data_IF_486138400698
#
_entry.id   IF_486138400698
#
_cell.length_a   1.000
_cell.length_b   1.000
_cell.length_c   1.000
_cell.angle_alpha   90.00
_cell.angle_beta   90.00
_cell.angle_gamma   90.00
#
_symmetry.space_group_name_H-M   'P 1'
#
loop_
_entity.id
_entity.type
_entity.pdbx_description
1 polymer ?
#
# COMPACT_ATOMS: atom_id res chain seq x y z
N UNK A 1 12.29 -15.66 -19.11
CA UNK A 1 11.12 -15.06 -18.00
C UNK A 1 10.65 -14.25 -18.69
N UNK A 2 8.99 -13.68 -18.73
CA UNK A 2 8.04 -12.96 -19.05
C UNK A 2 8.23 -12.06 -17.87
N UNK A 3 7.97 -10.75 -18.70
CA UNK A 3 7.90 -9.34 -17.85
C UNK A 3 7.26 -8.54 -19.10
N UNK A 4 6.67 -7.24 -18.36
CA UNK A 4 6.66 -6.11 -18.75
C UNK A 4 6.66 -4.71 -18.01
N UNK A 5 7.49 -4.28 -18.43
CA UNK A 5 8.15 -2.77 -17.46
C UNK A 5 8.52 -1.46 -18.39
N UNK A 6 8.48 -0.47 -18.48
CA UNK A 6 8.86 0.78 -18.93
C UNK A 6 10.08 0.25 -19.67
N UNK A 7 11.23 0.33 -19.32
CA UNK A 7 12.50 0.18 -20.21
C UNK A 7 13.67 -0.50 -18.99
N UNK A 8 14.13 -1.57 -19.59
CA UNK A 8 14.97 -2.24 -19.00
C UNK A 8 16.55 -1.98 -18.78
N UNK A 9 16.74 -0.44 -19.67
CA UNK A 9 18.44 0.39 -19.44
C UNK A 9 18.38 1.10 -18.39
N UNK A 10 17.48 1.35 -17.44
CA UNK A 10 16.97 1.53 -16.23
C UNK A 10 17.77 0.72 -15.08
N UNK A 11 17.92 -0.40 -15.47
CA UNK A 11 17.89 -1.67 -14.11
C UNK A 11 19.76 -1.41 -13.40
N UNK A 12 20.37 -0.54 -13.95
CA UNK A 12 21.88 -0.21 -13.04
C UNK A 12 21.35 0.63 -12.63
N UNK A 13 20.52 2.18 -12.82
CA UNK A 13 20.26 2.91 -11.50
C UNK A 13 19.42 2.32 -10.54
N UNK A 14 18.46 1.39 -11.23
CA UNK A 14 17.46 0.72 -10.12
C UNK A 14 18.70 0.28 -9.13
N UNK A 15 19.56 -0.59 -9.86
CA UNK A 15 20.37 -1.95 -8.30
C UNK A 15 21.17 -0.60 -7.90
N UNK A 16 21.78 0.60 -7.98
CA UNK A 16 22.46 1.47 -7.31
C UNK A 16 21.53 1.72 -6.04
N UNK A 17 20.29 2.86 -6.38
CA UNK A 17 19.23 3.00 -5.32
C UNK A 17 18.77 1.45 -4.44
N UNK A 18 18.54 0.01 -5.21
CA UNK A 18 18.40 -0.91 -4.31
C UNK A 18 19.70 -1.16 -3.36
N UNK A 19 20.68 -1.03 -3.63
CA UNK A 19 22.15 -1.24 -2.60
C UNK A 19 22.23 -0.30 -1.40
N UNK A 20 22.25 0.94 -2.23
CA UNK A 20 21.68 2.23 -1.36
C UNK A 20 20.69 1.32 0.34
N UNK A 21 19.31 1.19 -0.56
CA UNK A 21 18.19 1.05 0.27
C UNK A 21 18.11 -0.10 1.13
N UNK A 22 19.19 -1.25 0.61
CA UNK A 22 19.23 -2.72 1.78
C UNK A 22 20.39 -2.06 2.86
N UNK A 23 21.21 -1.12 2.69
CA UNK A 23 21.53 -0.28 3.84
C UNK A 23 20.58 0.31 4.84
N UNK A 24 19.45 1.01 4.44
CA UNK A 24 18.07 1.44 5.34
C UNK A 24 17.40 0.35 5.55
N UNK A 25 17.57 -0.85 5.41
CA UNK A 25 16.62 -2.07 5.68
C UNK A 25 17.17 -2.81 6.46
N UNK A 26 17.59 -2.46 8.09
CA UNK A 26 18.35 -3.99 8.27
C UNK A 26 17.19 -4.72 8.88
N UNK A 27 15.90 -4.80 8.55
CA UNK A 27 15.27 -5.80 9.51
C UNK A 27 15.19 -6.50 7.85
N UNK A 28 14.97 -6.37 6.67
CA UNK A 28 15.00 -7.17 5.88
C UNK A 28 16.41 -8.05 5.02
N UNK A 29 17.69 -7.47 5.56
CA UNK A 29 18.76 -7.83 5.47
C UNK A 29 18.74 -8.78 6.63
N UNK A 30 18.81 -8.77 8.18
CA UNK A 30 18.46 -9.81 9.38
C UNK A 30 17.60 -11.04 8.45
N UNK A 31 16.25 -10.84 7.72
CA UNK A 31 15.92 -11.81 6.92
C UNK A 31 16.53 -13.04 6.17
N UNK A 32 17.54 -12.34 5.56
CA UNK A 32 18.31 -12.25 4.51
C UNK A 32 19.83 -13.43 5.22
N UNK A 33 20.02 -12.66 6.64
CA UNK A 33 21.33 -13.49 7.31
C UNK A 33 20.51 -14.55 7.73
N UNK A 34 19.44 -14.42 8.69
CA UNK A 34 18.51 -15.70 9.22
C UNK A 34 18.49 -16.39 8.20
N UNK A 35 17.66 -16.43 7.46
CA UNK A 35 17.28 -18.15 6.70
C UNK A 35 17.63 -17.64 5.50
N UNK A 36 18.71 -17.45 5.08
CA UNK A 36 19.18 -17.37 4.05
C UNK A 36 19.81 -18.89 3.02
N UNK A 37 20.23 -19.52 4.45
CA UNK A 37 20.34 -20.98 4.83
C UNK A 37 19.54 -21.80 4.70
N UNK A 38 18.54 -22.04 5.33
CA UNK A 38 17.33 -22.65 5.54
C UNK A 38 16.22 -22.60 4.60
N UNK A 39 16.34 -21.46 3.75
CA UNK A 39 15.44 -21.12 2.48
C UNK A 39 13.62 -21.62 2.72
N UNK A 40 13.66 -21.31 3.98
CA UNK A 40 11.89 -21.59 3.99
C UNK A 40 10.81 -21.07 3.40
N UNK A 41 10.89 -20.45 2.13
CA UNK A 41 9.65 -20.30 1.68
C UNK A 41 10.41 -21.08 0.00
N UNK A 42 11.16 -22.17 0.52
CA UNK A 42 11.51 -22.77 -0.78
C UNK A 42 10.17 -23.86 -1.38
N UNK A 43 9.26 -24.09 -2.55
CA UNK A 43 8.48 -24.42 -3.07
C UNK A 43 7.34 -22.95 -3.13
N UNK A 44 7.47 -21.90 -2.78
CA UNK A 44 6.41 -20.94 -2.45
C UNK A 44 6.51 -20.10 -4.05
N UNK A 45 5.35 -20.05 -4.13
CA UNK A 45 5.08 -19.11 -5.27
C UNK A 45 4.05 -17.95 -5.45
N UNK A 46 4.66 -16.96 -4.88
CA UNK A 46 3.94 -15.80 -4.40
C UNK A 46 3.65 -14.61 -5.91
N UNK A 47 2.63 -14.87 -5.64
CA UNK A 47 1.99 -13.77 -6.55
C UNK A 47 1.89 -12.11 -5.46
N UNK A 48 2.82 -11.37 -6.02
CA UNK A 48 2.95 -9.63 -5.15
C UNK A 48 1.83 -9.19 -5.90
N UNK A 49 1.47 -8.25 -5.54
CA UNK A 49 0.25 -7.22 -5.71
C UNK A 49 0.78 -5.71 -4.53
N UNK A 50 1.63 -5.30 -4.86
CA UNK A 50 2.40 -4.38 -3.94
C UNK A 50 3.25 -3.12 -4.94
N UNK A 51 2.77 -1.86 -4.07
CA UNK A 51 3.48 -0.98 -5.23
C UNK A 51 5.15 -1.66 -5.68
N UNK A 52 5.89 -1.28 -6.77
CA UNK A 52 6.90 -1.53 -7.54
C UNK A 52 7.60 -0.57 -7.24
N UNK A 53 8.25 -0.18 -6.38
CA UNK A 53 9.07 1.04 -5.50
C UNK A 53 10.65 -0.05 -5.40
N UNK A 54 11.87 1.10 -5.09
CA UNK A 54 12.84 0.63 -4.72
C UNK A 54 13.24 -0.20 -3.33
N UNK A 55 12.11 -0.10 -2.36
CA UNK A 55 11.71 -0.35 -1.08
C UNK A 55 11.45 -2.11 -1.41
N UNK A 56 10.16 -2.18 -2.36
CA UNK A 56 9.46 -3.27 -2.63
C UNK A 56 10.92 -4.10 -3.51
N UNK A 57 11.49 -3.86 -4.36
CA UNK A 57 12.38 -4.48 -5.14
C UNK A 57 13.63 -5.20 -3.93
N UNK A 58 14.14 -5.05 -2.68
CA UNK A 58 14.68 -5.01 -1.51
C UNK A 58 13.46 -6.35 -0.92
N UNK A 59 12.67 -6.00 -0.71
CA UNK A 59 11.35 -7.18 -0.47
C UNK A 59 11.80 -8.53 -1.31
N UNK A 60 11.02 -7.89 -2.27
CA UNK A 60 10.91 -9.13 -3.70
C UNK A 60 12.26 -10.31 -3.26
N UNK A 61 13.50 -9.18 -3.40
CA UNK A 61 14.91 -10.09 -3.38
C UNK A 61 15.09 -10.47 -2.20
N UNK A 62 14.56 -10.61 -0.71
CA UNK A 62 14.53 -11.08 0.16
C UNK A 62 13.73 -12.45 -0.12
N UNK A 63 12.46 -12.08 -0.53
CA UNK A 63 11.76 -13.60 -0.41
C UNK A 63 12.09 -14.56 -1.74
N UNK A 64 13.02 -14.20 -2.11
CA UNK A 64 13.74 -15.29 -3.45
C UNK A 64 14.90 -15.47 -2.97
N UNK A 65 15.61 -14.64 -1.90
CA UNK A 65 16.88 -14.97 -1.05
C UNK A 65 16.11 -16.15 0.53
N UNK A 66 14.72 -15.92 0.67
CA UNK A 66 14.45 -17.25 1.46
C UNK A 66 13.88 -18.54 0.25
N UNK A 67 14.19 -18.80 -1.08
CA UNK A 67 13.76 -19.44 -1.68
C UNK A 67 12.66 -19.14 -2.32
N UNK A 68 11.96 -18.47 -2.39
CA UNK A 68 10.72 -17.92 -3.01
C UNK A 68 11.05 -18.05 -4.51
N UNK A 69 10.07 -18.61 -5.24
CA UNK A 69 9.64 -17.99 -6.73
C UNK A 69 8.80 -17.23 -6.76
N UNK A 70 8.53 -15.81 -7.33
CA UNK A 70 8.09 -14.73 -7.19
C UNK A 70 7.33 -13.93 -8.88
N UNK A 71 6.46 -13.67 -8.49
CA UNK A 71 6.04 -12.57 -9.66
C UNK A 71 5.08 -11.36 -9.09
N UNK A 72 5.10 -10.13 -9.73
CA UNK A 72 5.13 -9.20 -9.01
C UNK A 72 4.29 -7.99 -10.08
N UNK A 73 3.24 -7.45 -10.04
CA UNK A 73 2.51 -6.41 -10.54
C UNK A 73 2.16 -5.20 -9.33
N UNK A 74 2.04 -3.98 -9.43
CA UNK A 74 1.95 -2.63 -8.36
C UNK A 74 0.81 -2.81 -8.48
N UNK A 75 0.14 -2.43 -7.36
CA UNK A 75 -1.18 -2.19 -6.63
C UNK A 75 -2.13 -0.52 -6.83
N UNK A 76 -0.77 0.11 -7.68
CA UNK A 76 -1.41 1.75 -7.88
C UNK A 76 -0.68 1.54 -9.31
N UNK A 77 -1.33 2.23 -10.69
CA UNK A 77 -0.93 2.67 -11.53
C UNK A 77 -0.15 3.78 -11.49
N UNK A 78 0.21 5.09 -10.62
CA UNK A 78 1.08 5.80 -10.59
C UNK A 78 2.48 5.06 -9.89
N UNK A 79 2.24 4.66 -8.95
CA UNK A 79 3.70 4.05 -7.71
C UNK A 79 4.55 3.60 -8.11
N UNK A 80 4.64 2.67 -9.16
CA UNK A 80 5.96 1.85 -9.88
C UNK A 80 6.79 2.84 -10.02
N UNK A 81 8.15 3.11 -9.38
CA UNK A 81 9.04 3.30 -9.85
C UNK A 81 10.09 2.51 -10.74
N UNK A 82 9.78 3.08 -12.30
CA UNK A 82 10.42 1.90 -13.12
C UNK A 82 12.19 1.37 -13.04
N UNK A 83 12.94 2.68 -12.88
CA UNK A 83 13.65 2.02 -13.08
C UNK A 83 14.33 0.76 -11.42
N UNK A 84 13.27 0.46 -10.33
CA UNK A 84 13.26 -0.25 -9.41
C UNK A 84 13.00 -1.66 -10.50
N UNK A 85 10.99 -1.49 -11.31
CA UNK A 85 10.87 -2.50 -11.99
C UNK A 85 12.24 -3.32 -12.35
N UNK A 86 12.70 -2.62 -13.36
CA UNK A 86 13.58 -2.92 -14.25
C UNK A 86 14.84 -3.52 -13.48
N UNK A 87 15.20 -3.44 -12.41
CA UNK A 87 16.57 -3.89 -11.74
C UNK A 87 16.00 -5.06 -11.44
N UNK A 88 14.67 -5.10 -11.08
CA UNK A 88 14.26 -6.66 -9.99
C UNK A 88 14.05 -7.40 -11.77
N UNK A 89 13.60 -6.85 -12.46
CA UNK A 89 13.63 -7.89 -13.82
C UNK A 89 14.52 -8.13 -14.33
N UNK A 90 15.76 -7.34 -14.27
CA UNK A 90 17.01 -7.60 -14.41
C UNK A 90 17.58 -8.67 -13.78
N UNK A 91 17.68 -8.53 -12.55
CA UNK A 91 18.32 -9.26 -10.95
C UNK A 91 19.72 -9.00 -10.72
N UNK A 92 20.06 -9.72 -9.63
CA UNK A 92 21.46 -8.63 -9.03
C UNK A 92 22.34 -9.18 -9.89
N UNK A 93 22.84 -10.62 -10.50
CA UNK A 93 23.39 -11.42 -11.39
C UNK A 93 23.29 -11.26 -12.82
N UNK A 94 22.24 -10.69 -13.32
CA UNK A 94 21.85 -10.47 -14.54
C UNK A 94 21.89 -9.75 -15.49
N UNK A 95 21.94 -9.20 -17.16
CA UNK A 95 21.94 -7.91 -17.95
C UNK A 95 20.67 -7.45 -18.21
N UNK A 96 20.61 -6.54 -18.77
CA UNK A 96 19.39 -6.50 -20.05
C UNK A 96 19.41 -7.35 -20.95
N UNK A 97 20.39 -7.62 -21.61
CA UNK A 97 20.57 -8.84 -22.69
C UNK A 97 19.81 -10.11 -22.10
N UNK A 98 20.47 -10.35 -20.89
CA UNK A 98 20.25 -11.73 -20.30
C UNK A 98 19.39 -11.32 -18.76
N UNK A 99 17.89 -10.87 -18.53
CA UNK A 99 17.25 -10.94 -17.70
C UNK A 99 17.43 -12.53 -16.41
N UNK A 100 17.81 -12.63 -15.42
CA UNK A 100 17.70 -13.21 -14.23
C UNK A 100 17.59 -12.64 -12.80
N UNK A 101 16.52 -11.95 -13.16
CA UNK A 101 15.74 -11.55 -12.14
C UNK A 101 14.54 -11.98 -11.45
N UNK A 102 13.18 -11.39 -11.34
CA UNK A 102 11.66 -12.00 -11.69
C UNK A 102 10.94 -11.64 -12.62
N UNK A 103 9.50 -12.27 -12.83
CA UNK A 103 8.73 -11.08 -13.79
C UNK A 103 8.38 -10.23 -12.74
N UNK A 104 8.01 -9.41 -13.32
CA UNK A 104 7.46 -7.60 -12.89
C UNK A 104 6.95 -7.62 -14.25
N UNK A 105 5.17 -6.81 -13.79
CA UNK A 105 4.31 -6.63 -14.67
C UNK A 105 4.04 -5.19 -14.40
N UNK A 106 4.67 -4.09 -14.06
CA UNK A 106 4.05 -2.84 -13.54
C UNK A 106 5.28 -1.66 -14.16
N UNK A 107 4.71 -0.25 -14.52
CA UNK A 107 5.03 0.66 -14.91
C UNK A 107 4.65 1.94 -14.43
N UNK A 108 5.18 2.93 -14.07
CA UNK A 108 4.93 4.31 -14.03
C UNK A 108 3.89 4.61 -15.25
N UNK A 109 2.15 5.06 -14.65
CA UNK A 109 1.63 5.42 -15.39
C UNK A 109 0.87 4.44 -16.54
N UNK A 110 0.22 3.53 -15.54
CA UNK A 110 -0.56 2.26 -16.39
C UNK A 110 -2.06 2.79 -16.93
N UNK A 111 -2.75 2.18 -17.94
CA UNK A 111 -3.89 2.34 -18.20
C UNK A 111 -4.46 1.54 -17.14
N UNK A 112 -6.11 1.99 -16.78
CA UNK A 112 -6.72 0.60 -15.80
C UNK A 112 -7.28 -0.89 -16.44
N UNK A 113 -6.73 -0.78 -17.97
CA UNK A 113 -6.81 -2.71 -18.53
C UNK A 113 -5.24 -2.72 -18.63
N UNK A 114 -4.54 -1.84 -18.83
CA UNK A 114 -3.26 -2.39 -18.00
C UNK A 114 -2.81 -3.01 -16.90
N UNK A 115 -3.10 -1.87 -16.02
CA UNK A 115 -3.13 -2.55 -14.54
C UNK A 115 -4.01 -4.22 -14.32
N UNK A 116 -5.43 -4.09 -15.02
CA UNK A 116 -5.98 -5.04 -14.38
C UNK A 116 -5.50 -6.20 -15.29
N UNK A 117 -4.59 -6.02 -16.55
CA UNK A 117 -4.10 -6.90 -17.42
C UNK A 117 -2.74 -7.56 -16.26
N UNK A 118 -1.86 -6.48 -15.94
CA UNK A 118 -0.90 -7.10 -15.13
C UNK A 118 -1.42 -7.91 -13.43
N UNK A 119 -2.45 -7.54 -13.09
CA UNK A 119 -2.94 -8.19 -11.76
C UNK A 119 -2.84 -9.92 -12.18
N UNK A 120 -3.69 -10.03 -13.48
CA UNK A 120 -3.87 -11.14 -13.95
C UNK A 120 -2.11 -12.05 -14.15
N UNK A 121 -1.44 -11.36 -15.04
CA UNK A 121 -0.24 -12.31 -15.20
C UNK A 121 0.47 -12.12 -13.87
N UNK A 122 0.66 -11.98 -12.32
CA UNK A 122 1.49 -12.07 -11.28
C UNK A 122 0.67 -13.75 -10.50
N UNK A 123 -0.78 -14.33 -11.37
CA UNK A 123 -1.43 -14.96 -10.92
C UNK A 123 -1.63 -15.76 -11.75
N UNK A 124 -1.42 -16.43 -12.77
CA UNK A 124 -1.31 -17.29 -14.32
C UNK A 124 0.63 -17.49 -14.29
N UNK A 125 0.77 -18.79 -13.91
CA UNK A 125 2.05 -19.00 -13.58
C UNK A 125 2.65 -19.81 -15.21
N UNK A 126 3.67 -19.36 -15.76
CA UNK A 126 4.27 -20.71 -16.94
C UNK A 126 4.15 -21.93 -16.51
N UNK A 127 3.83 -23.01 -17.56
CA UNK A 127 4.02 -24.29 -17.24
C UNK A 127 2.52 -24.90 -16.93
N UNK A 128 1.61 -24.80 -16.85
CA UNK A 128 0.29 -24.71 -16.16
C UNK A 128 0.13 -24.97 -14.75
N UNK A 129 1.52 -24.26 -13.91
CA UNK A 129 1.05 -23.75 -12.29
C UNK A 129 0.18 -22.44 -11.96
N UNK A 130 0.04 -22.70 -10.99
CA UNK A 130 -0.47 -21.17 -10.47
C UNK A 130 0.33 -20.79 -8.88
N UNK A 131 -0.02 -19.19 -8.39
CA UNK A 131 0.55 -18.78 -7.51
C UNK A 131 -0.31 -19.74 -6.43
N UNK A 132 0.49 -20.47 -5.49
CA UNK A 132 0.24 -20.59 -4.18
C UNK A 132 0.07 -19.91 -3.07
N UNK A 133 0.48 -18.67 -3.26
CA UNK A 133 0.69 -17.44 -1.99
C UNK A 133 0.42 -16.17 -2.67
N UNK A 134 0.02 -15.70 -1.75
CA UNK A 134 -0.78 -14.08 -2.31
C UNK A 134 -0.26 -13.37 -1.41
N UNK A 135 0.81 -11.70 -1.69
CA UNK A 135 1.20 -10.88 -0.81
C UNK A 135 0.59 -9.71 -1.21
N UNK A 136 -0.49 -9.07 -0.72
CA UNK A 136 -1.21 -7.84 -1.20
C UNK A 136 -0.80 -6.78 -0.23
N UNK A 137 -1.34 -5.58 -1.20
CA UNK A 137 -1.66 -4.14 -0.35
C UNK A 137 -2.56 -3.69 -1.25
N UNK A 138 -3.70 -3.82 -0.25
CA UNK A 138 -5.22 -3.41 -1.01
C UNK A 138 -6.64 -4.22 -1.12
N UNK A 139 -6.17 -5.53 -1.00
CA UNK A 139 -6.67 -6.74 -1.39
C UNK A 139 -7.08 -6.78 -2.94
N UNK A 140 -6.46 -6.32 -3.97
CA UNK A 140 -7.06 -6.36 -5.57
C UNK A 140 -6.23 -7.61 -6.04
N UNK A 141 -5.47 -8.67 -5.90
CA UNK A 141 -5.02 -9.95 -6.26
C UNK A 141 -6.03 -10.84 -5.75
N UNK A 142 -6.47 -10.45 -4.18
CA UNK A 142 -7.47 -11.15 -3.42
C UNK A 142 -8.60 -11.24 -4.17
N UNK A 143 -8.97 -10.05 -4.17
CA UNK A 143 -10.63 -9.57 -4.67
C UNK A 143 -10.59 -10.28 -6.05
N UNK A 144 -9.30 -10.17 -6.83
CA UNK A 144 -9.95 -10.78 -8.25
C UNK A 144 -10.07 -12.24 -8.27
N UNK A 145 -9.29 -13.18 -7.45
CA UNK A 145 -9.42 -14.46 -7.30
C UNK A 145 -10.65 -14.83 -6.40
N UNK A 146 -11.34 -14.21 -5.23
CA UNK A 146 -12.85 -14.46 -5.36
C UNK A 146 -13.67 -14.10 -6.51
N UNK A 147 -13.66 -12.85 -6.84
CA UNK A 147 -15.00 -12.67 -7.89
C UNK A 147 -14.49 -13.66 -9.07
N UNK A 148 -13.67 -14.02 -9.51
CA UNK A 148 -13.11 -14.77 -10.40
C UNK A 148 -13.50 -16.46 -10.31
N UNK A 149 -13.17 -17.32 -9.35
CA UNK A 149 -13.75 -17.76 -8.48
C UNK A 149 -15.77 -18.30 -8.56
N UNK A 150 -16.35 -16.81 -8.25
CA UNK A 150 -17.76 -16.82 -8.04
C UNK A 150 -18.47 -16.88 -9.29
N UNK A 151 -17.61 -16.39 -10.27
CA UNK A 151 -17.71 -16.03 -11.65
C UNK A 151 -18.19 -17.75 -12.57
N UNK A 152 -16.92 -17.92 -12.06
CA UNK A 152 -16.91 -19.47 -12.39
C UNK A 152 -17.72 -20.89 -11.99
N UNK A 153 -18.17 -20.89 -10.78
CA UNK A 153 -19.04 -21.25 -9.72
C UNK A 153 -20.77 -21.23 -10.48
N UNK A 154 -20.85 -19.76 -10.51
CA UNK A 154 -21.94 -19.41 -11.24
C UNK A 154 -22.45 -19.51 -12.61
N UNK A 155 -21.39 -19.74 -13.11
CA UNK A 155 -21.18 -19.54 -15.00
C UNK A 155 -21.43 -18.17 -15.40
N UNK A 156 -21.72 -17.11 -14.25
CA UNK A 156 -21.97 -15.72 -15.10
C UNK A 156 -21.00 -14.75 -14.29
N UNK A 157 -20.17 -14.22 -15.37
CA UNK A 157 -19.41 -12.82 -14.72
C UNK A 157 -20.56 -11.31 -14.60
N UNK A 158 -20.21 -10.46 -13.43
CA UNK A 158 -20.80 -9.19 -13.47
C UNK A 158 -21.20 -8.86 -14.78
N UNK A 159 -21.89 -8.22 -14.72
CA UNK A 159 -22.27 -7.28 -16.39
C UNK A 159 -21.45 -5.56 -16.30
N UNK A 160 -20.76 -5.32 -17.05
CA UNK A 160 -19.78 -4.25 -17.35
C UNK A 160 -20.84 -2.89 -17.17
N UNK A 161 -22.29 -3.12 -17.59
CA UNK A 161 -23.20 -2.09 -17.68
C UNK A 161 -23.95 -1.69 -16.20
N UNK A 162 -23.61 -2.33 -15.56
CA UNK A 162 -24.05 -2.40 -14.04
C UNK A 162 -23.17 -1.64 -12.91
N UNK A 163 -22.13 -1.34 -13.67
CA UNK A 163 -20.62 -0.89 -12.76
C UNK A 163 -20.84 0.54 -12.78
N UNK A 164 -20.34 1.06 -11.10
CA UNK A 164 -20.54 2.54 -10.65
C UNK A 164 -19.39 3.45 -11.18
N UNK A 165 -17.88 2.30 -11.68
CA UNK A 165 -16.47 3.21 -11.99
C UNK A 165 -16.24 2.88 -12.91
N UNK A 166 -15.14 3.80 -13.65
CA UNK A 166 -15.16 3.38 -14.76
C UNK A 166 -13.97 1.94 -14.55
N UNK A 167 -13.32 2.13 -13.58
CA UNK A 167 -12.20 0.60 -13.09
C UNK A 167 -12.84 -0.67 -12.78
N UNK A 168 -14.14 -0.31 -11.90
CA UNK A 168 -14.94 -1.53 -11.78
C UNK A 168 -15.72 -2.41 -12.93
N UNK A 169 -15.70 -1.28 -13.82
CA UNK A 169 -16.29 -1.69 -15.24
C UNK A 169 -15.03 -2.45 -16.04
N UNK A 170 -13.95 -2.05 -15.82
CA UNK A 170 -12.52 -2.92 -16.46
C UNK A 170 -12.30 -4.08 -15.66
N UNK A 171 -12.68 -4.40 -14.76
CA UNK A 171 -13.10 -5.41 -13.12
C UNK A 171 -13.68 -6.73 -14.65
N UNK A 172 -14.67 -6.00 -14.36
CA UNK A 172 -15.88 -6.71 -14.75
C UNK A 172 -15.72 -7.44 -16.53
N UNK A 173 -15.27 -6.39 -17.19
CA UNK A 173 -14.21 -7.00 -18.24
C UNK A 173 -13.83 -8.27 -18.37
N UNK A 174 -12.58 -7.72 -17.57
CA UNK A 174 -11.67 -8.99 -17.52
C UNK A 174 -12.45 -10.27 -16.85
N UNK A 175 -13.20 -10.21 -15.79
CA UNK A 175 -13.94 -11.31 -15.55
C UNK A 175 -14.43 -11.70 -16.29
N UNK A 176 -15.47 -11.63 -17.03
CA UNK A 176 -15.91 -11.89 -18.23
C UNK A 176 -15.34 -12.49 -19.25
N UNK A 177 -14.17 -11.62 -19.79
CA UNK A 177 -12.90 -11.88 -21.02
C UNK A 177 -12.32 -13.31 -20.10
N UNK A 178 -11.73 -13.57 -19.21
CA UNK A 178 -11.73 -14.87 -18.12
C UNK A 178 -12.50 -15.86 -18.40
N UNK A 179 -13.64 -15.66 -17.86
CA UNK A 179 -14.80 -16.52 -17.87
C UNK A 179 -15.15 -17.37 -19.58
N UNK A 180 -15.41 -16.55 -20.14
CA UNK A 180 -14.84 -17.25 -21.42
C UNK A 180 -14.20 -17.72 -22.24
N UNK A 181 -12.87 -17.91 -21.57
CA UNK A 181 -11.38 -18.25 -21.95
C UNK A 181 -11.37 -19.42 -21.29
N UNK A 182 -11.53 -19.85 -20.14
CA UNK A 182 -11.50 -20.91 -19.45
C UNK A 182 -12.87 -20.99 -18.18
N UNK A 183 -13.42 -21.92 -18.23
CA UNK A 183 -14.14 -22.14 -16.95
C UNK A 183 -13.51 -22.63 -15.25
N UNK A 184 -12.28 -22.92 -15.14
CA UNK A 184 -11.79 -23.31 -14.51
C UNK A 184 -10.29 -22.73 -13.69
N UNK A 185 -10.06 -21.79 -14.83
CA UNK A 185 -8.83 -20.93 -14.24
C UNK A 185 -9.03 -21.11 -12.50
N UNK A 186 -9.47 -19.95 -12.49
CA UNK A 186 -10.13 -19.09 -11.15
C UNK A 186 -10.18 -20.47 -9.98
N UNK A 187 -10.89 -21.76 -10.06
CA UNK A 187 -11.00 -22.81 -9.55
C UNK A 187 -9.30 -23.45 -9.06
N UNK A 188 -8.80 -23.42 -10.16
CA UNK A 188 -7.71 -24.05 -10.13
C UNK A 188 -6.51 -23.06 -9.20
N UNK A 189 -6.67 -21.84 -9.75
CA UNK A 189 -5.35 -20.59 -8.92
C UNK A 189 -6.14 -20.85 -7.16
N UNK A 190 -7.20 -20.57 -6.80
CA UNK A 190 -7.57 -20.39 -5.38
C UNK A 190 -7.68 -22.19 -4.34
N UNK A 191 -7.82 -22.91 -5.26
CA UNK A 191 -7.42 -24.15 -4.92
C UNK A 191 -5.85 -24.46 -4.69
N UNK A 192 -4.88 -23.54 -5.32
CA UNK A 192 -3.29 -23.90 -5.06
C UNK A 192 -3.58 -22.79 -3.75
N UNK A 193 -3.82 -21.86 -3.44
CA UNK A 193 -3.78 -20.47 -2.46
C UNK A 193 -3.39 -20.89 -1.36
N UNK A 194 -2.63 -20.98 -0.67
CA UNK A 194 -2.17 -21.73 0.87
C UNK A 194 -2.75 -20.60 2.12
N UNK A 195 -2.84 -19.42 1.30
CA UNK A 195 -3.00 -17.97 2.16
C UNK A 195 -2.68 -16.79 1.53
N UNK A 196 -3.19 -15.58 2.12
CA UNK A 196 -2.43 -14.51 1.97
C UNK A 196 -1.76 -13.12 3.30
N UNK A 197 -1.25 -12.56 2.77
CA UNK A 197 -0.48 -11.58 3.46
C UNK A 197 -0.96 -10.36 2.99
N UNK A 198 -1.64 -9.09 3.86
CA UNK A 198 -2.14 -7.91 3.65
C UNK A 198 -1.56 -7.14 4.39
N UNK A 199 -0.70 -5.63 3.76
CA UNK A 199 -0.30 -5.11 4.02
C UNK A 199 -1.18 -3.69 4.56
N UNK A 200 -2.02 -3.50 3.71
CA UNK A 200 -3.04 -1.80 4.30
C UNK A 200 -4.36 -2.10 5.15
N UNK A 201 -4.58 -1.40 5.72
CA UNK A 201 -6.15 -0.81 5.79
C UNK A 201 -7.02 -1.26 5.53
N UNK A 202 -7.01 -0.46 3.89
CA UNK A 202 -8.00 -0.82 3.22
C UNK A 202 -8.45 -2.39 2.61
N UNK A 203 -7.28 -2.63 2.29
CA UNK A 203 -7.39 -4.40 1.93
C UNK A 203 -8.21 -5.66 3.11
N UNK A 204 -7.30 -5.15 4.51
CA UNK A 204 -7.43 -5.66 5.81
C UNK A 204 -8.84 -5.84 6.17
N UNK A 205 -9.73 -4.15 5.83
CA UNK A 205 -11.37 -3.88 5.71
C UNK A 205 -11.89 -5.05 4.51
N UNK A 206 -11.48 -5.25 3.62
CA UNK A 206 -11.70 -6.51 3.03
C UNK A 206 -11.72 -7.80 2.83
N UNK A 207 -10.79 -8.22 3.54
CA UNK A 207 -10.50 -9.42 4.21
C UNK A 207 -11.67 -9.82 5.39
N UNK A 208 -11.80 -9.00 6.26
CA UNK A 208 -12.53 -8.75 7.31
C UNK A 208 -14.26 -9.27 6.88
N UNK A 209 -14.58 -8.12 6.16
CA UNK A 209 -15.92 -8.19 5.39
C UNK A 209 -16.47 -9.92 4.54
N UNK A 210 -15.39 -9.97 3.80
CA UNK A 210 -15.33 -11.38 3.34
C UNK A 210 -15.25 -12.49 4.45
N UNK A 211 -14.55 -12.30 5.83
CA UNK A 211 -14.62 -13.21 6.41
C UNK A 211 -15.92 -13.49 7.77
N UNK A 212 -16.63 -12.50 7.53
CA UNK A 212 -17.53 -11.77 8.23
C UNK A 212 -19.35 -12.81 7.71
N UNK A 213 -19.07 -12.17 5.75
CA UNK A 213 -19.89 -13.25 5.16
C UNK A 213 -19.68 -14.10 4.60
N UNK A 214 -18.38 -14.99 5.18
CA UNK A 214 -18.05 -16.25 5.10
C UNK A 214 -17.65 -16.82 3.61
N UNK A 215 -17.00 -15.37 2.85
CA UNK A 215 -16.66 -15.94 1.13
C UNK A 215 -15.14 -16.09 1.49
N UNK A 216 -14.42 -15.40 2.46
CA UNK A 216 -12.97 -16.28 2.57
C UNK A 216 -12.42 -17.19 2.36
N UNK A 217 -11.55 -17.28 1.35
CA UNK A 217 -11.05 -18.61 0.48
C UNK A 217 -10.22 -19.50 1.07
N UNK A 218 -9.32 -18.68 1.98
CA UNK A 218 -7.91 -19.16 2.43
C UNK A 218 -7.78 -18.05 3.79
N UNK A 219 -6.61 -18.68 4.89
CA UNK A 219 -6.09 -17.72 5.74
C UNK A 219 -5.72 -16.35 4.88
N UNK A 220 -5.78 -15.25 6.19
CA UNK A 220 -5.50 -14.29 5.97
C UNK A 220 -4.12 -13.70 7.03
N UNK A 221 -3.03 -13.00 7.15
CA UNK A 221 -2.28 -12.56 7.96
C UNK A 221 -2.69 -10.88 7.85
N UNK A 222 -3.11 -9.97 8.50
CA UNK A 222 -3.34 -8.81 8.78
C UNK A 222 -1.89 -8.15 9.34
N UNK A 223 -0.87 -7.69 8.15
CA UNK A 223 0.48 -7.22 8.44
C UNK A 223 0.14 -6.10 8.93
N UNK A 224 -0.87 -5.10 8.66
CA UNK A 224 -1.39 -3.53 8.86
C UNK A 224 -0.96 -3.21 10.34
N UNK A 225 -1.97 -4.36 11.16
CA UNK A 225 -2.33 -4.26 12.38
C UNK A 225 -0.68 -4.80 13.58
N UNK A 226 0.46 -5.01 12.69
CA UNK A 226 1.17 -4.97 13.46
C UNK A 226 1.52 -3.86 14.07
N UNK A 227 2.33 -3.28 15.45
CA UNK A 227 2.65 -2.40 16.12
C UNK A 227 3.93 -1.67 14.91
N UNK A 228 4.61 -2.14 14.67
CA UNK A 228 5.73 -2.13 14.10
C UNK A 228 5.24 -1.80 12.80
N UNK A 229 4.36 -1.83 12.06
CA UNK A 229 3.38 -1.56 10.77
C UNK A 229 2.80 -0.01 11.35
N UNK A 230 1.31 -0.49 11.49
CA UNK A 230 0.92 0.63 11.65
C UNK A 230 1.42 1.72 12.21
N UNK A 231 1.69 2.13 13.07
CA UNK A 231 2.63 3.04 13.62
C UNK A 231 3.62 3.45 13.56
N UNK A 232 4.54 3.00 13.01
CA UNK A 232 5.74 3.26 12.38
C UNK A 232 5.67 4.07 10.83
N UNK A 233 4.98 3.24 9.94
CA UNK A 233 4.65 3.24 8.19
C UNK A 233 3.78 4.43 7.76
N UNK A 234 2.41 3.99 8.82
CA UNK A 234 1.34 4.70 8.11
C UNK A 234 1.16 6.45 9.05
N UNK A 235 2.33 6.58 10.15
CA UNK A 235 2.10 7.21 10.65
C UNK A 235 3.87 8.05 10.44
N UNK A 236 4.96 7.75 10.68
CA UNK A 236 6.28 8.35 10.12
C UNK A 236 6.47 8.32 8.59
N UNK A 237 6.06 7.35 7.78
CA UNK A 237 6.22 7.10 6.44
C UNK A 237 5.41 8.11 6.11
N UNK A 238 3.45 8.54 6.10
CA UNK A 238 3.21 9.66 5.82
C UNK A 238 3.67 11.02 6.33
N UNK A 239 4.45 11.28 7.75
CA UNK A 239 4.87 11.79 8.17
C UNK A 239 6.44 12.76 7.15
N UNK A 240 6.84 11.72 6.67
CA UNK A 240 7.98 11.68 5.49
C UNK A 240 7.69 11.84 4.00
N UNK A 241 6.26 11.66 3.64
CA UNK A 241 6.52 11.71 2.25
C UNK A 241 5.19 12.44 1.52
N UNK A 242 4.33 12.66 2.78
CA UNK A 242 3.28 13.25 2.17
C UNK A 242 4.07 14.78 1.96
N UNK A 243 4.61 15.20 2.82
CA UNK A 243 5.18 16.64 2.34
C UNK A 243 6.12 16.41 0.95
N UNK A 244 6.73 15.31 0.95
CA UNK A 244 7.77 15.16 -0.35
C UNK A 244 7.20 15.09 -1.58
N UNK A 245 5.80 14.37 -1.63
CA UNK A 245 4.39 14.93 -2.95
C UNK A 245 3.99 15.81 -3.38
N UNK A 246 3.95 16.52 -2.22
CA UNK A 246 3.28 18.12 -2.05
C UNK A 246 4.27 18.95 -2.74
N UNK A 247 5.91 18.71 -2.20
CA UNK A 247 6.92 19.44 -2.78
C UNK A 247 7.56 19.41 -4.22
N UNK A 248 7.48 17.87 -4.94
CA UNK A 248 7.46 17.96 -6.14
C UNK A 248 6.19 18.19 -7.12
N UNK A 249 5.27 17.53 -6.80
CA UNK A 249 4.10 17.94 -7.67
C UNK A 249 3.95 20.10 -7.56
N UNK A 250 4.06 20.89 -6.46
CA UNK A 250 3.65 22.10 -6.49
C UNK A 250 4.67 23.02 -6.27
N UNK A 251 5.64 22.29 -6.17
CA UNK A 251 6.85 23.49 -5.11
C UNK A 251 6.04 25.05 -4.06
N UNK A 252 5.01 24.94 -3.99
CA UNK A 252 4.15 24.97 -2.98
C UNK A 252 4.88 25.45 -1.51
N UNK A 253 4.96 27.09 -1.41
CA UNK A 253 5.60 27.09 -0.10
C UNK A 253 4.29 26.35 1.23
N UNK A 254 4.59 25.65 1.62
CA UNK A 254 3.41 25.15 2.83
C UNK A 254 3.73 25.93 4.54
N UNK A 255 4.38 26.44 4.62
CA UNK A 255 4.67 27.23 5.89
C UNK A 255 3.37 28.67 5.51
N UNK A 256 2.63 29.13 7.31
CA UNK A 256 1.72 30.03 6.47
C UNK A 256 0.42 29.94 6.19
N UNK A 257 0.41 28.74 5.44
CA UNK A 257 -0.79 27.78 4.49
C UNK A 257 -1.72 27.05 5.63
N UNK A 258 -2.93 27.57 5.15
CA UNK A 258 -4.04 26.72 5.93
C UNK A 258 -3.74 25.13 5.00
N UNK A 259 -4.01 24.26 5.89
CA UNK A 259 -3.99 22.87 5.24
C UNK A 259 -4.93 22.18 6.03
N UNK A 260 -6.02 21.66 4.89
CA UNK A 260 -7.23 20.64 6.21
C UNK A 260 -6.67 18.81 5.96
N UNK A 261 -6.43 18.32 6.89
CA UNK A 261 -6.29 16.94 7.08
C UNK A 261 -8.16 16.49 7.09
N UNK A 262 -8.32 15.23 6.26
CA UNK A 262 -9.42 14.87 6.56
C UNK A 262 -9.22 13.40 7.10
N UNK A 263 -9.24 12.79 8.31
CA UNK A 263 -9.27 11.69 8.61
C UNK A 263 -7.83 12.07 10.03
N UNK A 264 -8.06 11.67 11.44
CA UNK A 264 -6.78 11.37 12.03
C UNK A 264 -6.48 10.14 12.78
N UNK A 265 -6.79 9.30 11.78
CA UNK A 265 -6.24 7.94 12.39
C UNK A 265 -4.37 8.44 12.08
N UNK A 266 -4.08 6.86 11.76
CA UNK A 266 -2.36 6.70 11.74
C UNK A 266 -1.69 7.83 10.71
N UNK A 267 -2.38 7.35 9.62
CA UNK A 267 -1.75 8.25 8.53
C UNK A 267 -2.25 9.59 8.67
N UNK A 268 -3.31 10.28 9.37
CA UNK A 268 -4.04 11.70 9.28
C UNK A 268 -3.32 12.66 10.13
N UNK A 269 -2.60 11.71 11.21
CA UNK A 269 -1.31 11.56 12.39
C UNK A 269 -0.32 12.24 11.94
N UNK A 270 0.12 11.37 10.82
CA UNK A 270 1.29 11.93 10.46
C UNK A 270 1.47 12.39 9.08
N UNK A 271 0.22 13.07 8.91
CA UNK A 271 -0.08 14.28 7.69
C UNK A 271 -0.13 15.67 8.82
N UNK A 272 -0.36 15.36 9.67
CA UNK A 272 -1.04 16.57 10.14
C UNK A 272 0.48 17.43 11.19
N UNK A 273 1.28 15.74 11.50
CA UNK A 273 2.78 16.30 12.09
C UNK A 273 3.57 17.27 11.18
N UNK A 274 3.42 16.81 9.87
CA UNK A 274 4.55 16.90 8.93
C UNK A 274 3.87 18.33 8.84
N UNK A 275 3.00 18.83 8.36
CA UNK A 275 2.27 20.03 7.81
C UNK A 275 2.61 21.27 8.94
N UNK A 276 2.33 20.54 9.87
CA UNK A 276 2.71 21.34 11.36
C UNK A 276 4.38 21.78 11.64
N UNK A 277 5.07 20.95 11.40
CA UNK A 277 6.09 21.01 11.40
C UNK A 277 6.87 22.03 10.26
N UNK A 278 6.10 21.65 8.97
CA UNK A 278 6.43 23.09 7.96
C UNK A 278 6.17 24.45 8.57
N UNK A 279 5.35 24.79 9.36
CA UNK A 279 4.56 25.73 9.89
C UNK A 279 3.21 25.97 8.96
N UNK A 280 2.71 24.96 8.54
CA UNK A 280 1.05 25.38 8.39
C UNK A 280 0.36 25.37 9.67
N UNK A 281 -0.75 25.99 9.48
CA UNK A 281 -2.31 25.77 10.12
C UNK A 281 -2.94 25.23 10.08
N UNK A 282 -2.51 24.07 10.47
CA UNK A 282 -3.52 22.33 10.13
C UNK A 282 -4.91 22.82 10.95
N UNK A 283 -5.82 22.19 10.29
CA UNK A 283 -7.00 21.72 10.72
C UNK A 283 -7.39 20.32 10.00
N UNK A 284 -8.10 19.43 11.24
CA UNK A 284 -8.47 18.12 10.99
C UNK A 284 -10.09 18.04 10.87
N UNK A 285 -10.94 17.37 10.05
CA UNK A 285 -12.16 16.85 9.74
C UNK A 285 -11.66 15.65 10.50
N UNK A 286 -13.01 15.30 11.50
CA UNK A 286 -12.77 13.86 12.03
C UNK A 286 -14.51 13.32 12.00
N UNK A 287 -14.86 12.18 12.08
CA UNK A 287 -16.02 11.36 12.16
C UNK A 287 -15.80 10.49 14.06
N UNK A 288 -14.72 10.24 14.18
CA UNK A 288 -14.67 9.42 15.19
C UNK A 288 -14.13 10.63 16.61
N UNK A 289 -15.06 10.71 17.55
CA UNK A 289 -14.77 11.29 18.74
C UNK A 289 -13.66 11.32 19.55
N UNK A 290 -13.25 9.89 19.28
CA UNK A 290 -11.78 9.83 20.17
C UNK A 290 -10.52 10.24 19.07
N UNK A 291 -10.28 10.29 17.93
CA UNK A 291 -9.36 10.77 16.57
C UNK A 291 -9.58 12.40 16.89
N UNK A 292 -11.12 13.41 16.93
CA UNK A 292 -11.07 13.94 16.78
C UNK A 292 -10.64 14.84 18.30
N UNK A 293 -11.02 14.23 19.35
CA UNK A 293 -10.37 15.01 21.03
C UNK A 293 -9.17 14.41 20.56
N UNK A 294 -8.13 13.66 19.95
CA UNK A 294 -6.64 13.50 20.49
C UNK A 294 -6.22 14.97 19.22
N UNK A 295 -6.81 15.06 17.93
CA UNK A 295 -6.60 16.26 17.45
C UNK A 295 -6.63 17.45 17.97
N UNK A 296 -7.92 17.91 18.71
CA UNK A 296 -8.20 18.91 19.84
C UNK A 296 -6.74 18.93 20.50
N UNK A 297 -6.82 17.90 21.47
CA UNK A 297 -5.45 17.53 22.23
C UNK A 297 -3.90 18.45 21.73
N UNK A 298 -3.70 17.69 20.32
CA UNK A 298 -2.30 17.38 19.62
C UNK A 298 -2.16 19.01 19.48
N UNK A 299 -3.35 20.00 19.43
CA UNK A 299 -3.32 21.51 19.32
C UNK A 299 -3.98 22.00 17.87
N UNK A 300 -4.19 21.05 17.40
CA UNK A 300 -5.15 21.65 15.68
C UNK A 300 -6.65 21.68 15.91
N UNK A 301 -7.24 22.75 15.20
CA UNK A 301 -8.89 22.85 15.31
C UNK A 301 -8.74 21.65 14.12
N UNK A 302 -10.72 21.27 15.30
CA UNK A 302 -10.98 20.28 14.21
C UNK A 302 -12.54 21.07 13.98
N UNK A 303 -12.91 20.93 12.95
CA UNK A 303 -13.50 21.44 12.18
C UNK A 303 -14.52 20.41 10.40
N UNK A 304 -15.60 20.61 10.20
CA UNK A 304 -16.43 19.98 8.82
C UNK A 304 -15.46 21.05 7.70
N UNK A 305 -15.18 20.10 6.70
CA UNK A 305 -14.60 20.46 5.60
C UNK A 305 -15.48 21.63 4.96
N UNK A 306 -16.72 21.42 4.95
CA UNK A 306 -17.51 22.62 4.61
C UNK A 306 -17.35 23.93 5.53
N UNK A 307 -16.79 23.91 6.33
CA UNK A 307 -16.57 24.97 7.13
C UNK A 307 -15.62 25.40 6.45
N UNK A 308 -14.85 25.53 6.16
CA UNK A 308 -13.31 25.34 5.89
C UNK A 308 -12.80 25.44 4.50
N UNK A 309 -13.38 25.40 3.12
CA UNK A 309 -13.52 25.25 1.83
C UNK A 309 -12.70 26.29 1.71
N UNK A 310 -13.61 27.81 2.00
CA UNK A 310 -13.07 29.45 1.63
C UNK A 310 -12.07 29.82 2.55
N UNK A 311 -11.62 28.84 3.03
CA UNK A 311 -10.01 29.31 3.58
C UNK A 311 -8.97 28.12 4.07
N UNK A 312 -8.91 27.17 3.31
CA UNK A 312 -8.12 26.27 2.64
C UNK A 312 -7.14 26.26 1.37
N UNK A 313 -5.75 25.89 1.99
CA UNK A 313 -4.85 26.09 0.23
C UNK A 313 -4.94 25.01 0.29
N UNK A 314 -4.70 23.88 1.06
CA UNK A 314 -4.06 22.39 0.90
C UNK A 314 -4.81 21.38 1.57
N UNK A 315 -5.84 20.95 0.87
CA UNK A 315 -6.36 19.63 1.48
C UNK A 315 -6.46 18.46 0.98
N UNK A 316 -5.66 17.31 2.37
CA UNK A 316 -5.54 16.22 2.37
C UNK A 316 -6.71 14.94 2.28
N UNK A 317 -6.65 13.96 1.71
CA UNK A 317 -7.66 13.07 2.08
C UNK A 317 -6.99 11.79 2.96
N UNK A 318 -7.22 11.48 3.99
CA UNK A 318 -6.67 10.10 4.76
C UNK A 318 -7.49 9.22 5.60
N UNK A 319 -8.68 9.20 4.85
CA UNK A 319 -9.67 8.32 6.15
C UNK A 319 -9.49 6.53 5.49
N UNK A 320 -9.57 6.11 4.30
CA UNK A 320 -9.29 5.21 3.59
C UNK A 320 -11.22 4.74 3.51
N UNK A 321 -11.98 5.68 3.53
CA UNK A 321 -13.30 5.89 3.05
C UNK A 321 -13.54 6.28 1.78
N UNK A 322 -14.95 6.62 1.38
CA UNK A 322 -15.18 7.37 0.56
C UNK A 322 -16.12 8.55 0.23
N UNK A 323 -15.93 9.34 -0.61
CA UNK A 323 -17.12 10.32 -0.73
C UNK A 323 -16.91 11.35 0.62
N UNK A 324 -15.47 11.56 0.44
CA UNK A 324 -14.91 12.56 1.45
C UNK A 324 -14.20 14.13 0.95
N UNK A 325 -14.67 14.43 -0.31
CA UNK A 325 -14.75 15.32 -1.02
C UNK A 325 -14.98 15.10 -2.39
N UNK A 326 -16.55 16.11 -2.12
CA UNK A 326 -17.18 15.81 -3.47
C UNK A 326 -16.96 16.85 -4.49
N UNK A 327 -17.44 16.65 -5.67
CA UNK A 327 -17.13 17.79 -6.64
C UNK A 327 -18.36 19.16 -6.48
N UNK A 328 -19.44 19.42 -5.71
CA UNK A 328 -19.64 20.37 -4.97
C UNK A 328 -18.82 21.15 -4.03
N UNK A 329 -18.14 20.19 -3.21
CA UNK A 329 -17.57 20.82 -2.26
C UNK A 329 -15.44 20.94 -2.93
N UNK A 330 -15.36 20.59 -3.79
CA UNK A 330 -13.96 20.71 -4.87
C UNK A 330 -14.76 22.31 -5.85
N UNK A 331 -15.85 22.37 -6.07
CA UNK A 331 -15.72 23.89 -6.95
C UNK A 331 -16.09 24.98 -5.81
N UNK A 332 -16.25 24.37 -4.61
CA UNK A 332 -16.35 26.00 -3.36
C UNK A 332 -15.23 26.33 -2.74
N UNK A 333 -14.02 25.44 -3.58
CA UNK A 333 -12.72 25.43 -3.26
C UNK A 333 -11.60 26.87 -3.26
N UNK A 334 -11.00 27.73 -2.79
CA UNK A 334 -10.13 28.97 -3.47
C UNK A 334 -9.58 28.06 -4.32
N UNK A 335 -9.24 29.66 -5.24
CA UNK A 335 -8.59 29.69 -6.51
C UNK A 335 -6.93 28.83 -6.42
N UNK A 336 -6.50 28.04 -7.08
CA UNK A 336 -5.32 27.71 -6.89
C UNK A 336 -4.99 26.41 -5.38
N UNK A 337 -6.04 25.98 -4.82
CA UNK A 337 -6.41 25.20 -3.47
C UNK A 337 -5.78 23.86 -3.90
N UNK A 338 -5.02 23.10 -3.48
CA UNK A 338 -3.82 21.82 -3.35
C UNK A 338 -5.28 21.25 -2.93
N UNK A 339 -5.97 20.17 -4.05
CA UNK A 339 -6.10 18.46 -3.31
C UNK A 339 -5.41 17.56 -3.60
N UNK A 340 -5.36 16.98 -2.92
CA UNK A 340 -4.81 15.36 -2.88
C UNK A 340 -5.17 14.23 -1.75
N UNK A 341 -5.32 12.98 -2.65
CA UNK A 341 -5.46 12.27 -1.36
C UNK A 341 -3.80 11.15 -1.00
N UNK A 342 -4.00 10.50 0.23
CA UNK A 342 -3.17 9.43 0.72
C UNK A 342 -3.61 8.36 1.57
N UNK A 343 -5.17 8.09 1.28
CA UNK A 343 -5.33 6.80 1.64
C UNK A 343 -5.62 5.73 0.36
N UNK A 344 -5.92 4.74 0.16
CA UNK A 344 -5.11 3.86 -0.13
C UNK A 344 -6.15 3.83 -1.76
N UNK A 345 -7.10 4.38 -2.00
CA UNK A 345 -7.79 4.34 -3.51
C UNK A 345 -8.09 5.83 -3.35
N UNK A 346 -8.90 6.23 -5.04
CA UNK A 346 -9.09 7.23 -5.46
C UNK A 346 -10.30 7.71 -5.32
N UNK A 347 -11.36 6.76 -4.93
CA UNK A 347 -12.64 7.53 -3.97
C UNK A 347 -12.91 7.96 -2.74
N UNK A 348 -12.33 8.45 -1.93
CA UNK A 348 -11.95 9.80 -1.53
C UNK A 348 -12.43 10.82 -1.48
N UNK A 349 -11.83 10.99 -3.21
CA UNK A 349 -12.19 12.16 -3.78
C UNK A 349 -13.29 11.75 -5.10
N UNK A 350 -14.31 12.58 -5.30
CA UNK A 350 -15.08 12.57 -6.44
C UNK A 350 -14.60 12.84 -7.55
N UNK A 351 -13.82 11.79 -8.38
CA UNK A 351 -12.59 12.08 -9.36
C UNK A 351 -13.62 12.14 -10.51
N UNK A 352 -14.58 10.90 -10.42
CA UNK A 352 -15.66 10.54 -11.45
C UNK A 352 -16.56 11.50 -11.87
N UNK A 353 -16.88 12.25 -10.80
CA UNK A 353 -18.06 12.88 -10.88
C UNK A 353 -16.86 14.74 -11.43
N UNK A 354 -15.79 14.72 -11.02
CA UNK A 354 -14.78 15.59 -11.67
C UNK A 354 -14.54 15.52 -13.16
N UNK A 355 -14.38 14.67 -13.57
CA UNK A 355 -14.20 14.12 -15.00
C UNK A 355 -15.20 14.25 -15.72
N UNK A 356 -16.63 14.41 -14.97
CA UNK A 356 -17.81 14.39 -16.07
C UNK A 356 -17.82 15.98 -17.14
N UNK A 357 -18.51 15.03 -18.36
CA UNK A 357 -18.41 16.38 -19.29
C UNK A 357 -18.89 17.94 -19.00
N UNK A 358 -18.50 18.97 -19.07
CA UNK A 358 -19.05 20.24 -18.31
C UNK A 358 -19.06 20.73 -16.96
N UNK A 359 -18.74 19.70 -16.14
CA UNK A 359 -18.06 19.81 -14.94
C UNK A 359 -17.08 20.59 -14.74
N UNK A 360 -15.76 20.39 -15.20
CA UNK A 360 -14.47 20.87 -14.90
C UNK A 360 -13.78 21.01 -16.24
N UNK A 361 -13.26 21.66 -16.54
CA UNK A 361 -11.96 21.64 -17.51
C UNK A 361 -10.63 21.29 -17.17
N UNK A 362 -9.96 20.07 -17.45
CA UNK A 362 -9.15 19.63 -17.06
C UNK A 362 -7.69 20.22 -18.22
N UNK A 363 -6.79 20.92 -17.18
CA UNK A 363 -4.95 21.37 -17.97
C UNK A 363 -4.19 20.50 -17.00
N UNK A 364 -3.42 19.04 -17.83
CA UNK A 364 -2.18 18.72 -17.49
C UNK A 364 -0.96 19.81 -17.55
N UNK A 365 -0.47 19.15 -16.41
CA UNK A 365 0.79 21.14 -15.92
C UNK A 365 1.83 20.17 -15.96
N UNK A 366 2.23 18.88 -15.40
CA UNK A 366 3.26 18.33 -15.73
C UNK A 366 2.51 16.02 -15.24
N UNK A 367 3.79 15.63 -15.37
CA UNK A 367 2.32 13.90 -15.13
C UNK A 367 1.89 14.04 -13.39
N UNK A 368 1.22 13.73 -13.80
CA UNK A 368 0.33 13.40 -11.56
C UNK A 368 -0.18 14.46 -11.11
N UNK A 369 0.21 15.96 -12.22
CA UNK A 369 -0.49 17.14 -11.57
C UNK A 369 -1.53 17.87 -12.78
N UNK A 370 -2.47 18.13 -12.47
CA UNK A 370 -3.60 18.80 -13.07
C UNK A 370 -4.32 19.71 -12.51
N UNK A 371 -4.85 20.77 -12.96
CA UNK A 371 -5.18 22.13 -13.19
C UNK A 371 -6.90 21.36 -13.48
N UNK A 372 -7.82 22.10 -12.52
CA UNK A 372 -9.38 21.90 -12.90
C UNK A 372 -9.52 23.33 -12.68
N UNK A 373 -10.89 23.34 -13.99
CA UNK A 373 -10.78 25.16 -13.75
C UNK A 373 -12.48 24.59 -14.28
N UNK A 374 -13.09 25.00 -13.23
CA UNK A 374 -14.92 25.58 -12.90
C UNK A 374 -15.44 26.45 -14.09
N UNK A 375 -16.87 26.03 -14.43
CA UNK A 375 -17.33 27.32 -15.00
C UNK A 375 -17.42 28.46 -14.07
N UNK A 376 -17.48 28.33 -12.79
CA UNK A 376 -17.33 29.64 -12.15
C UNK A 376 -16.83 30.44 -12.00
N UNK A 377 -14.86 29.73 -12.46
CA UNK A 377 -13.95 30.62 -12.93
C UNK A 377 -12.64 30.62 -11.43
N UNK A 378 -12.84 30.04 -10.97
CA UNK A 378 -11.91 28.94 -9.90
C UNK A 378 -11.33 28.11 -10.08
N UNK A 379 -10.04 27.66 -10.09
CA UNK A 379 -9.61 26.56 -10.26
C UNK A 379 -9.06 25.72 -9.17
N UNK A 380 -8.37 24.35 -8.98
CA UNK A 380 -8.23 23.83 -8.54
C UNK A 380 -6.82 22.78 -8.71
N UNK A 381 -5.53 22.25 -8.17
CA UNK A 381 -4.57 21.21 -8.38
C UNK A 381 -4.83 19.95 -7.56
N UNK A 382 -5.23 18.96 -8.66
CA UNK A 382 -5.30 17.60 -8.51
C UNK A 382 -4.23 16.98 -8.26
N UNK A 383 -3.78 15.68 -7.25
CA UNK A 383 -2.58 15.41 -7.27
C UNK A 383 -2.89 14.02 -7.53
N UNK A 384 -2.06 13.19 -8.69
CA UNK A 384 -2.25 12.07 -8.94
C UNK A 384 -3.87 11.49 -9.60
N UNK A 385 -4.60 12.58 -9.65
CA UNK A 385 -5.74 12.29 -9.98
C UNK A 385 -6.66 11.34 -8.76
N UNK A 386 -6.39 11.94 -7.58
CA UNK A 386 -6.76 11.46 -6.75
C UNK A 386 -6.46 10.24 -5.98
N UNK A 387 -5.26 10.04 -6.73
CA UNK A 387 -4.68 8.37 -6.01
C UNK A 387 -3.62 8.88 -4.77
N UNK A 388 -2.97 7.75 -4.49
CA UNK A 388 -2.21 8.30 -3.22
C UNK A 388 -1.08 9.07 -3.73
N UNK A 389 -0.85 10.08 -3.28
CA UNK A 389 0.12 11.48 -4.00
C UNK A 389 1.27 11.37 -3.49
N UNK A 390 1.84 10.61 -2.60
CA UNK A 390 2.92 10.32 -1.90
C UNK A 390 3.99 9.23 -2.84
N UNK A 391 3.31 8.30 -3.24
CA UNK A 391 3.74 7.03 -4.14
C UNK A 391 3.67 7.66 -5.74
N UNK A 392 2.47 8.21 -6.31
CA UNK A 392 2.23 8.71 -7.21
C UNK A 392 3.07 10.07 -7.49
N UNK A 393 3.41 11.32 -6.77
CA UNK A 393 3.75 12.88 -6.83
C UNK A 393 5.58 12.39 -6.76
N UNK A 394 5.88 11.46 -5.69
CA UNK A 394 6.94 11.39 -5.36
C UNK A 394 7.79 9.84 -5.37
N UNK A 395 8.27 9.50 -3.83
CA UNK A 395 8.77 7.91 -3.89
C UNK A 395 7.97 7.24 -3.13
N UNK A 396 6.89 7.43 -2.02
CA UNK A 396 6.28 7.08 -1.22
C UNK A 396 7.03 6.73 0.03
N UNK A 397 6.84 5.92 0.96
CA UNK A 397 7.78 5.97 2.55
C UNK A 397 9.06 5.78 2.15
N UNK A 398 10.31 5.84 2.98
CA UNK A 398 11.55 6.34 3.09
C UNK A 398 11.65 4.24 3.21
N UNK A 399 12.82 3.92 2.89
CA UNK A 399 13.19 2.79 3.01
C UNK A 399 13.47 2.03 4.34
N UNK A 400 14.02 2.51 5.49
CA UNK A 400 13.92 2.91 6.95
C UNK A 400 12.23 2.41 7.41
N UNK A 401 11.57 3.25 7.35
CA UNK A 401 10.34 2.81 7.54
C UNK A 401 9.44 1.76 7.06
N UNK A 402 9.91 1.58 5.49
CA UNK A 402 9.35 0.34 5.24
C UNK A 402 10.06 -1.11 5.23
N UNK A 403 11.60 -1.09 6.26
CA UNK A 403 12.11 -2.24 6.76
C UNK A 403 11.41 -2.55 7.81
N UNK A 404 10.28 -2.13 8.54
CA UNK A 404 9.57 -2.53 9.16
C UNK A 404 8.58 -3.34 8.90
N UNK A 405 7.69 -3.09 7.77
CA UNK A 405 6.38 -3.13 6.92
C UNK A 405 6.81 -4.43 6.52
N UNK A 406 8.27 -4.35 5.74
CA UNK A 406 8.31 -5.00 5.08
C UNK A 406 9.06 -6.36 5.95
N UNK A 407 9.93 -6.42 6.82
CA UNK A 407 10.04 -7.46 8.05
C UNK A 407 8.95 -8.11 8.55
N UNK A 408 7.73 -7.76 8.82
CA UNK A 408 6.38 -8.06 9.07
C UNK A 408 6.05 -8.77 7.96
N UNK A 409 5.97 -8.29 6.78
CA UNK A 409 5.46 -9.01 5.59
C UNK A 409 6.38 -10.31 5.36
N UNK A 410 7.82 -10.43 5.65
CA UNK A 410 8.45 -11.84 5.43
C UNK A 410 7.97 -12.83 6.14
N UNK A 411 8.03 -12.17 7.42
CA UNK A 411 7.82 -13.40 8.53
C UNK A 411 6.22 -13.80 8.47
N UNK A 412 5.15 -12.96 8.15
CA UNK A 412 4.26 -13.44 8.06
C UNK A 412 3.96 -14.53 6.76
N UNK A 413 4.86 -14.60 5.92
CA UNK A 413 4.82 -15.11 4.53
C UNK A 413 5.51 -16.62 5.00
N UNK A 414 6.60 -16.61 5.92
CA UNK A 414 7.07 -17.37 6.53
C UNK A 414 6.13 -18.37 7.46
N UNK A 415 5.20 -17.85 8.40
CA UNK A 415 4.42 -17.72 9.16
C UNK A 415 3.08 -19.19 8.87
N UNK A 416 2.58 -18.69 7.52
CA UNK A 416 1.36 -19.49 6.95
C UNK A 416 1.86 -20.41 5.73
N UNK A 417 3.16 -20.57 5.54
CA UNK A 417 3.98 -21.23 4.19
C UNK A 417 4.37 -22.31 5.10
N UNK A 418 5.06 -22.11 6.00
CA UNK A 418 5.44 -22.84 7.17
C UNK A 418 4.83 -23.74 7.78
N UNK A 419 3.48 -23.26 8.72
CA UNK A 419 2.73 -23.35 9.75
C UNK A 419 1.28 -23.24 9.22
N UNK A 420 0.62 -24.16 8.18
CA UNK A 420 -0.38 -23.89 7.74
C UNK A 420 -1.55 -24.82 8.34
N UNK A 421 -1.21 -25.42 9.34
CA UNK A 421 -2.26 -26.21 10.39
C UNK A 421 -2.59 -25.16 11.41
N UNK A 422 -1.90 -24.14 11.49
CA UNK A 422 -1.85 -23.28 13.15
C UNK A 422 -2.94 -21.71 12.13
N UNK A 423 -3.00 -21.70 11.05
CA UNK A 423 -3.77 -20.75 10.29
C UNK A 423 -4.87 -21.40 9.42
N UNK A 424 -5.59 -22.09 10.10
CA UNK A 424 -7.06 -22.31 9.70
C UNK A 424 -7.70 -20.78 8.75
N UNK A 425 -8.95 -21.21 7.82
CA UNK A 425 -9.51 -19.76 7.37
C UNK A 425 -10.01 -18.80 8.47
N UNK A 426 -9.67 -17.75 8.31
CA UNK A 426 -9.63 -16.45 9.18
C UNK A 426 -8.67 -15.56 8.78
N UNK A 427 -8.90 -14.27 9.58
CA UNK A 427 -8.15 -13.73 9.49
C UNK A 427 -7.04 -13.16 11.06
N UNK A 428 -5.84 -12.84 10.84
CA UNK A 428 -4.55 -13.86 12.09
C UNK A 428 -3.66 -12.39 11.99
N UNK A 429 -3.50 -11.81 13.17
CA UNK A 429 -2.05 -10.82 13.16
C UNK A 429 -1.00 -11.72 13.75
N UNK A 430 0.18 -11.17 13.27
CA UNK A 430 1.67 -11.14 13.89
C UNK A 430 1.82 -11.60 15.37
N UNK A 431 1.59 -12.83 16.21
CA UNK A 431 2.27 -12.71 17.49
C UNK A 431 3.32 -11.93 17.94
N UNK A 432 3.24 -10.88 19.18
CA UNK A 432 3.41 -9.83 19.47
C UNK A 432 4.81 -10.08 19.95
N UNK A 433 5.63 -11.35 20.07
CA UNK A 433 6.96 -11.43 20.05
C UNK A 433 7.91 -11.61 18.70
N UNK A 434 6.86 -11.32 17.31
CA UNK A 434 7.62 -11.16 16.30
C UNK A 434 7.76 -9.10 15.86
N UNK A 435 6.66 -8.98 16.52
CA UNK A 435 6.34 -7.20 16.35
C UNK A 435 7.83 -6.61 17.05
N UNK A 436 7.76 -7.08 18.61
CA UNK A 436 8.70 -6.74 19.32
C UNK A 436 10.68 -6.93 18.73
N UNK A 437 10.43 -8.32 17.76
CA UNK A 437 11.47 -8.40 16.90
C UNK A 437 11.70 -7.25 16.40
N UNK A 438 10.94 -7.10 15.43
CA UNK A 438 10.88 -6.38 14.41
C UNK A 438 11.48 -5.01 14.70
N UNK A 439 11.18 -4.58 15.74
CA UNK A 439 11.69 -3.24 16.35
C UNK A 439 12.90 -3.43 17.13
N UNK A 440 13.11 -4.46 17.27
CA UNK A 440 14.68 -4.81 18.10
C UNK A 440 15.44 -4.82 16.73
N UNK A 441 15.31 -5.54 15.83
CA UNK A 441 16.24 -5.26 14.60
C UNK A 441 16.57 -3.95 13.91
N UNK A 442 15.62 -2.89 14.03
CA UNK A 442 15.81 -1.73 13.68
C UNK A 442 16.27 -0.49 14.56
N UNK A 443 16.69 -0.79 16.29
CA UNK A 443 17.17 -0.22 16.97
C UNK A 443 18.72 0.21 17.13
N UNK A 444 19.37 -1.04 16.51
CA UNK A 444 20.69 -0.77 16.62
C UNK A 444 21.31 0.23 15.03
N UNK A 445 20.84 0.13 14.37
CA UNK A 445 20.84 1.02 13.68
C UNK A 445 20.80 2.11 13.42
N UNK A 446 19.77 2.90 14.78
CA UNK A 446 19.78 4.03 15.22
C UNK A 446 20.49 4.71 16.09
N UNK A 447 21.58 3.62 16.26
CA UNK A 447 22.28 3.77 17.50
C UNK A 447 21.59 3.90 19.03
N UNK A 448 20.28 3.15 18.89
CA UNK A 448 19.07 3.01 20.09
C UNK A 448 20.07 1.75 20.91
N UNK A 449 20.20 2.04 22.62
CA UNK A 449 20.32 0.80 23.43
C UNK A 449 18.91 0.52 24.63
N UNK A 450 18.69 -0.58 24.27
CA UNK A 450 17.49 -0.83 24.84
C UNK A 450 18.32 -0.93 26.31
N UNK A 451 17.07 -0.73 27.73
CA UNK A 451 17.66 -1.50 28.94
C UNK A 451 17.00 -2.91 29.24
N UNK A 452 17.85 -3.54 29.93
CA UNK A 452 17.94 -4.99 30.06
C UNK A 452 16.65 -5.27 31.27
N UNK A 453 15.45 -5.59 31.54
CA UNK A 453 15.31 -5.92 33.32
C UNK A 453 16.18 -6.69 33.59
N UNK A 454 16.28 -6.26 35.21
CA UNK A 454 16.90 -7.13 35.94
C UNK A 454 15.52 -8.47 36.70
N UNK A 455 15.97 -9.93 36.48
CA UNK A 455 14.91 -10.90 37.43
C UNK A 455 14.19 -10.28 38.29
N UNK A 456 14.23 -9.72 39.14
CA UNK A 456 13.12 -9.36 39.82
C UNK A 456 12.30 -7.93 39.77
N UNK A 457 12.82 -7.45 38.65
CA UNK A 457 11.88 -6.18 37.55
C UNK A 457 10.79 -7.18 36.68
N UNK A 458 11.08 -8.17 35.87
CA UNK A 458 10.52 -8.97 34.97
C UNK A 458 9.68 -9.75 36.23
N UNK A 459 9.62 -10.38 37.44
CA UNK A 459 8.71 -10.76 38.17
C UNK A 459 8.16 -10.04 38.93
N UNK A 460 8.03 -8.75 38.96
CA UNK A 460 7.30 -7.52 39.53
C UNK A 460 6.12 -7.15 38.44
N UNK A 461 6.89 -7.07 36.96
CA UNK A 461 5.67 -6.81 36.16
C UNK A 461 5.04 -8.12 35.67
N UNK A 462 5.46 -9.56 35.91
CA UNK A 462 4.78 -10.69 35.30
C UNK A 462 5.03 -10.54 34.03
N UNK A 463 6.64 -10.86 33.49
CA UNK A 463 6.40 -11.00 31.92
C UNK A 463 8.26 -11.23 31.96
N UNK A 464 8.63 -12.03 30.98
CA UNK A 464 9.54 -12.60 30.63
C UNK A 464 10.91 -11.69 30.82
N UNK A 465 12.32 -11.55 30.81
CA UNK A 465 12.83 -10.89 30.59
C UNK A 465 13.05 -9.95 28.89
N UNK A 466 13.06 -11.18 28.31
CA UNK A 466 12.87 -11.26 26.69
C UNK A 466 11.40 -10.54 25.89
N UNK A 467 10.53 -10.60 27.01
CA UNK A 467 9.18 -10.22 26.59
C UNK A 467 8.35 -11.69 26.22
N UNK A 468 6.97 -11.27 25.57
CA UNK A 468 6.82 -9.97 25.25
C UNK A 468 6.36 -9.28 26.52
N UNK A 469 6.77 -7.80 26.36
CA UNK A 469 6.38 -6.74 27.64
C UNK A 469 4.88 -6.22 27.76
N UNK A 470 3.96 -6.06 26.53
CA UNK A 470 2.64 -6.01 26.83
C UNK A 470 1.65 -6.86 26.25
N UNK A 471 0.74 -6.53 27.34
CA UNK A 471 -0.75 -7.36 26.94
C UNK A 471 -1.10 -6.88 25.88
N UNK A 472 -1.99 -8.02 25.28
CA UNK A 472 -2.16 -8.25 23.69
C UNK A 472 -3.41 -7.51 23.52
N UNK A 473 -3.91 -6.26 24.61
CA UNK A 473 -4.97 -5.25 23.87
C UNK A 473 -4.41 -4.10 24.69
N UNK A 474 -2.75 -4.06 24.93
CA UNK A 474 -1.91 -2.79 24.75
C UNK A 474 -2.15 -1.85 23.26
N UNK A 475 -2.35 -1.03 23.30
CA UNK A 475 -2.28 0.11 21.93
C UNK A 475 -1.32 0.47 21.16
N UNK A 476 -0.02 0.31 21.70
CA UNK A 476 1.38 0.15 21.61
C UNK A 476 2.19 -0.70 21.86
#
# INVERSE_FOLDING_TARGET
>A
MDFKVADLSLADYGRTEIELAEHEMPGLMAMRERYGDSKPLAGARIAGSLHMTIQTAVLIETLTALGAEVRWASCNIFSTQDHAAAAVAVGPNGTVDAPAGVPVFAWKGESLEEYWWCTQQILIWPGGTFANMILDDGGDATMLVHLGLESEKTGIAPDPASAHSVEQRVVFNVLNASLAESQDRWTQIAGEIRGVTEETTTGVLRLYDMMKEGSLLFPAINVNDSVTKSKFDNKYGCRHSLIDGINRATDVLIGGKVAVVAGYGDVGKGCAESLRGQGARVIVTEIDPICALQAAMDGYQVDTLDNVLGVADIIITATGNKDVVTVEQMSRMRHNAILGNIGHFDNEIDMAGLEEEGVAVRKNVKPQVDVWTFPTGNAIIVLSEGRLMNLGNATGHPSFVMSNSFTNQVLAQIEIFTKPQDYPVGVYVLPKHLDEEVARLHLDALGVKLTTLSDDQASYLGVDVAGPYKSDQYRY
#
